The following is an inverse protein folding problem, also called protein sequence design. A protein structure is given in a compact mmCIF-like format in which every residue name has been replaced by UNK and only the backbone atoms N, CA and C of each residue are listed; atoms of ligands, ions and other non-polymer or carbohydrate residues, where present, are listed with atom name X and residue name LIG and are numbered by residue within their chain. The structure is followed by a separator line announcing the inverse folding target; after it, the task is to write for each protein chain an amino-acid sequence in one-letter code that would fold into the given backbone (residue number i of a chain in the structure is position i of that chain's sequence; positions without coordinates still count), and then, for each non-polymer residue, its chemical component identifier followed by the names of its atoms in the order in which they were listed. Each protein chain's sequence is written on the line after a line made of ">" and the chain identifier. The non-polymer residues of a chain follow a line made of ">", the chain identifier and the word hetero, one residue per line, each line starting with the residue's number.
data_IF_143106042703
#
_entry.id   IF_143106042703
#
_cell.length_a   1.000
_cell.length_b   1.000
_cell.length_c   1.000
_cell.angle_alpha   90.00
_cell.angle_beta   90.00
_cell.angle_gamma   90.00
#
_symmetry.space_group_name_H-M   'P 1'
#
loop_
_entity.id
_entity.type
_entity.pdbx_description
1 polymer ?
#
# COMPACT_ATOMS: atom_id res chain seq x y z
N UNK A 1 59.48 0.27 8.13
CA UNK A 1 58.99 -1.67 8.20
C UNK A 1 57.69 -1.66 9.05
N UNK A 2 56.52 -1.68 8.34
CA UNK A 2 55.58 -2.04 9.22
C UNK A 2 54.33 -1.79 8.26
N UNK A 3 53.62 -3.08 8.30
CA UNK A 3 52.23 -3.25 7.29
C UNK A 3 52.00 -3.85 6.22
N UNK A 4 52.11 -5.37 6.24
CA UNK A 4 51.23 -6.40 5.19
C UNK A 4 50.38 -7.24 5.95
N UNK A 5 49.61 -7.31 6.06
CA UNK A 5 48.57 -8.62 6.16
C UNK A 5 46.99 -8.16 5.50
N UNK A 6 47.20 -8.09 3.98
CA UNK A 6 45.50 -8.28 3.87
C UNK A 6 44.83 -9.61 3.42
N UNK A 7 44.26 -9.90 4.65
CA UNK A 7 42.91 -10.63 4.34
C UNK A 7 41.76 -10.59 3.09
N UNK A 8 42.49 -11.70 2.34
CA UNK A 8 41.17 -11.78 1.17
C UNK A 8 40.26 -12.25 1.79
N UNK A 9 38.85 -11.29 1.49
CA UNK A 9 37.39 -11.22 1.57
C UNK A 9 36.77 -11.61 0.40
N UNK A 10 37.17 -12.92 -0.28
CA UNK A 10 36.28 -13.02 -1.73
C UNK A 10 34.83 -13.40 -1.24
N UNK A 11 34.09 -12.63 -0.82
CA UNK A 11 32.52 -13.25 -0.84
C UNK A 11 32.17 -13.44 -2.18
N UNK A 12 32.12 -14.46 -2.82
CA UNK A 12 31.65 -14.62 -4.04
C UNK A 12 30.44 -14.03 -4.34
N UNK A 13 29.92 -13.15 -5.13
CA UNK A 13 28.79 -12.88 -5.25
C UNK A 13 27.61 -13.42 -5.26
N UNK A 14 26.65 -14.38 -4.97
CA UNK A 14 25.47 -15.23 -5.49
C UNK A 14 24.62 -14.22 -5.95
N UNK A 15 24.77 -14.27 -7.31
CA UNK A 15 23.73 -13.26 -8.05
C UNK A 15 22.18 -13.53 -7.09
N UNK A 16 21.64 -13.04 -6.76
CA UNK A 16 20.28 -12.53 -6.75
C UNK A 16 19.42 -12.40 -7.52
N UNK A 17 18.09 -13.78 -7.52
CA UNK A 17 17.07 -13.46 -8.78
C UNK A 17 16.77 -12.12 -8.40
N UNK A 18 16.09 -11.76 -9.30
CA UNK A 18 15.25 -10.46 -9.26
C UNK A 18 13.92 -10.72 -8.73
N UNK A 19 13.44 -10.47 -7.67
CA UNK A 19 12.82 -10.24 -6.57
C UNK A 19 11.16 -10.73 -7.50
N UNK A 20 10.46 -11.68 -7.43
CA UNK A 20 8.94 -11.72 -7.76
C UNK A 20 8.34 -10.46 -7.62
N UNK A 21 7.76 -10.28 -9.03
CA UNK A 21 6.86 -8.75 -9.18
C UNK A 21 5.80 -9.07 -7.94
N UNK A 22 5.89 -8.03 -6.96
CA UNK A 22 4.69 -8.31 -5.92
C UNK A 22 3.29 -7.92 -6.95
N UNK A 23 2.50 -8.97 -6.40
CA UNK A 23 1.41 -9.10 -7.22
C UNK A 23 0.35 -8.16 -5.97
N UNK A 24 -0.14 -7.13 -6.60
CA UNK A 24 -1.64 -6.06 -5.88
C UNK A 24 -1.98 -6.79 -5.31
N UNK A 25 -2.59 -6.58 -4.09
CA UNK A 25 -3.82 -7.35 -3.41
C UNK A 25 -5.37 -7.31 -4.24
N UNK A 26 -6.48 -7.61 -3.91
CA UNK A 26 -7.24 -7.49 -4.54
C UNK A 26 -8.07 -5.80 -3.38
N UNK A 27 -7.61 -5.91 -2.52
CA UNK A 27 -7.82 -4.72 -1.86
C UNK A 27 -6.76 -3.40 -1.54
N UNK A 28 -5.70 -3.70 -2.16
CA UNK A 28 -5.21 -2.49 -2.62
C UNK A 28 -5.58 -1.80 -3.81
N UNK A 29 -6.37 -2.68 -5.32
CA UNK A 29 -7.18 -2.20 -6.34
C UNK A 29 -8.46 -1.77 -5.92
N UNK A 30 -9.05 -1.95 -4.83
CA UNK A 30 -10.20 -1.30 -4.37
C UNK A 30 -10.04 -0.07 -3.95
N UNK A 31 -8.95 -0.15 -2.64
CA UNK A 31 -8.35 1.09 -2.23
C UNK A 31 -8.13 2.18 -3.03
N UNK A 32 -7.54 1.74 -4.23
CA UNK A 32 -7.32 2.60 -5.57
C UNK A 32 -8.46 3.48 -6.16
N UNK A 33 -9.23 2.55 -6.10
CA UNK A 33 -10.68 2.47 -6.63
C UNK A 33 -11.27 3.85 -5.79
N UNK A 34 -11.55 3.53 -4.58
CA UNK A 34 -12.13 4.26 -4.09
C UNK A 34 -11.70 5.42 -3.74
N UNK A 35 -10.09 5.55 -3.93
CA UNK A 35 -9.75 6.74 -3.68
C UNK A 35 -9.75 7.98 -4.88
N UNK A 36 -9.74 7.11 -5.93
CA UNK A 36 -10.64 7.76 -7.64
C UNK A 36 -11.51 8.18 -7.47
N UNK A 37 -12.79 7.76 -7.03
CA UNK A 37 -14.08 7.89 -6.81
C UNK A 37 -14.02 9.50 -5.99
N UNK A 38 -13.61 9.05 -5.08
CA UNK A 38 -13.53 10.68 -3.79
C UNK A 38 -12.46 11.48 -4.36
N UNK A 39 -11.88 11.24 -5.18
CA UNK A 39 -10.73 12.46 -5.99
C UNK A 39 -11.48 13.42 -6.97
N UNK A 40 -12.25 12.36 -8.01
CA UNK A 40 -13.44 12.72 -9.30
C UNK A 40 -14.64 13.43 -8.53
N UNK A 41 -14.70 13.15 -7.51
CA UNK A 41 -15.79 13.98 -6.83
C UNK A 41 -15.67 15.30 -5.75
N UNK A 42 -14.41 15.53 -6.19
CA UNK A 42 -13.36 16.51 -5.15
C UNK A 42 -13.86 16.41 -4.08
N UNK A 43 -13.90 15.55 -3.42
CA UNK A 43 -13.75 15.24 -1.49
C UNK A 43 -13.37 14.93 -1.04
N UNK A 44 -12.81 15.93 -0.10
CA UNK A 44 -11.92 15.32 1.51
C UNK A 44 -11.98 14.05 2.36
N UNK A 45 -11.54 13.36 2.73
CA UNK A 45 -11.12 12.65 3.34
C UNK A 45 -12.63 12.67 4.40
N UNK A 46 -12.69 13.33 4.98
CA UNK A 46 -13.82 14.05 5.82
C UNK A 46 -15.46 13.51 5.59
N UNK A 47 -15.39 14.43 4.42
CA UNK A 47 -16.81 14.31 3.87
C UNK A 47 -17.56 12.74 3.77
N UNK A 48 -16.90 11.69 2.79
CA UNK A 48 -17.17 10.13 2.89
C UNK A 48 -17.03 9.33 4.23
N UNK A 49 -16.00 9.92 4.96
CA UNK A 49 -15.80 9.30 6.27
C UNK A 49 -17.38 10.00 6.91
N UNK A 50 -17.76 11.35 7.44
CA UNK A 50 -19.10 11.27 8.13
C UNK A 50 -20.26 10.92 7.10
N UNK A 51 -20.31 10.76 6.01
CA UNK A 51 -21.70 10.39 5.26
C UNK A 51 -21.56 8.62 5.94
N UNK A 52 -20.46 7.68 6.05
CA UNK A 52 -20.67 6.86 5.93
C UNK A 52 -20.87 6.43 7.14
N UNK A 53 -20.25 7.27 8.28
CA UNK A 53 -20.26 6.95 10.02
C UNK A 53 -18.74 6.56 10.39
N UNK A 54 -17.62 6.60 9.75
CA UNK A 54 -16.82 5.70 10.19
C UNK A 54 -15.92 7.13 10.36
N UNK A 55 -14.60 7.05 10.93
CA UNK A 55 -13.45 7.42 11.42
C UNK A 55 -12.48 8.12 10.01
N UNK A 56 -12.28 9.61 9.85
CA UNK A 56 -11.35 9.50 8.39
C UNK A 56 -10.08 8.67 8.18
N UNK A 57 -9.23 7.79 9.60
CA UNK A 57 -8.18 7.07 9.45
C UNK A 57 -9.05 6.21 8.98
N UNK A 58 -10.09 5.44 9.39
CA UNK A 58 -10.78 4.73 8.90
C UNK A 58 -11.05 4.50 7.10
N UNK A 59 -11.57 5.79 6.71
CA UNK A 59 -11.66 5.80 5.18
C UNK A 59 -10.42 5.83 4.23
N UNK A 60 -9.19 6.59 4.80
CA UNK A 60 -8.01 6.10 4.56
C UNK A 60 -7.16 4.84 4.74
N UNK A 61 -7.56 4.45 5.85
CA UNK A 61 -7.41 2.47 5.55
C UNK A 61 -8.15 1.91 4.19
N UNK A 62 -9.18 2.16 4.26
CA UNK A 62 -10.04 1.08 2.81
C UNK A 62 -9.71 2.04 2.02
N UNK A 63 -8.53 3.60 1.29
CA UNK A 63 -8.35 4.18 -0.16
C UNK A 63 -7.30 3.51 0.24
N UNK A 64 -6.24 3.11 1.21
CA UNK A 64 -5.01 2.01 0.93
C UNK A 64 -4.84 0.92 0.78
N UNK A 65 -5.82 0.12 0.71
CA UNK A 65 -6.24 -1.39 0.75
C UNK A 65 -5.47 -1.93 2.10
N UNK A 66 -5.25 -1.35 3.04
CA UNK A 66 -4.40 -1.55 4.48
C UNK A 66 -5.77 -2.00 5.21
N UNK A 67 -7.03 -1.63 5.37
CA UNK A 67 -8.27 -2.60 5.96
C UNK A 67 -9.02 -3.40 4.50
N UNK A 68 -9.50 -4.40 5.15
CA UNK A 68 -10.68 -4.98 3.76
C UNK A 68 -12.11 -3.90 3.83
N UNK A 69 -12.37 -3.93 3.23
CA UNK A 69 -13.90 -3.96 3.23
C UNK A 69 -15.06 -4.29 2.93
N UNK A 70 -16.00 -4.44 3.62
CA UNK A 70 -17.35 -5.62 3.63
C UNK A 70 -17.76 -5.13 2.07
N UNK A 71 -18.27 -5.87 0.91
CA UNK A 71 -19.55 -5.85 -0.09
C UNK A 71 -20.38 -4.33 0.25
N UNK A 72 -20.91 -4.83 1.24
CA UNK A 72 -22.03 -3.70 1.83
C UNK A 72 -21.22 -2.20 2.06
N UNK A 73 -20.07 -2.22 2.61
CA UNK A 73 -19.53 -0.81 2.74
C UNK A 73 -19.00 -0.57 1.22
N UNK A 74 -18.46 -1.32 -0.10
CA UNK A 74 -18.48 -0.65 -1.05
C UNK A 74 -19.76 -0.72 -2.42
N UNK A 75 -20.91 -0.93 -1.82
CA UNK A 75 -22.39 -0.71 -1.78
C UNK A 75 -22.45 1.00 -1.71
N UNK A 76 -22.78 1.18 -0.32
CA UNK A 76 -22.61 2.59 -0.05
C UNK A 76 -21.43 3.24 -0.37
N UNK A 77 -20.42 3.07 -1.19
CA UNK A 77 -19.40 3.65 -1.26
C UNK A 77 -19.76 3.93 -2.65
N UNK A 78 -19.91 3.12 -3.54
CA UNK A 78 -19.88 3.33 -5.37
C UNK A 78 -21.41 3.58 -5.49
#
# INVERSE_FOLDING_TARGET
>A
MKRVTKKPSGLASKKRLPAPRKTVSVDEHIGTAIAAIRADKHLTQTQPADALGISPQQLQKYASGKNRVSAARLYEIC
#
